data_IF_764304110230
#
_entry.id   IF_764304110230
#
_cell.length_a   1.000
_cell.length_b   1.000
_cell.length_c   1.000
_cell.angle_alpha   90.00
_cell.angle_beta   90.00
_cell.angle_gamma   90.00
#
_symmetry.space_group_name_H-M   'P 1'
#
loop_
_entity.id
_entity.type
_entity.pdbx_description
1 polymer ?
#
# COMPACT_ATOMS: atom_id res chain seq x y z
N UNK A 1 82.24 12.31 27.90
CA UNK A 1 82.69 11.66 26.63
C UNK A 1 80.95 11.28 26.02
N UNK A 2 81.01 11.37 25.04
CA UNK A 2 79.31 11.73 23.91
C UNK A 2 78.47 10.73 24.07
N UNK A 3 77.09 11.19 23.56
CA UNK A 3 77.14 11.38 22.21
C UNK A 3 75.33 11.45 22.16
N UNK A 4 74.39 12.03 21.71
CA UNK A 4 74.42 12.58 20.18
C UNK A 4 73.07 13.37 20.41
N UNK A 5 73.23 14.49 19.84
CA UNK A 5 71.46 14.77 19.29
C UNK A 5 71.23 14.52 17.61
N UNK A 6 70.43 15.29 16.73
CA UNK A 6 68.67 14.94 16.80
C UNK A 6 68.27 14.45 15.27
N UNK A 7 67.07 13.42 15.29
CA UNK A 7 66.56 13.76 13.85
C UNK A 7 64.74 13.49 14.63
N UNK A 8 64.11 14.16 14.17
CA UNK A 8 62.79 14.44 12.92
C UNK A 8 62.65 12.95 12.87
N UNK A 9 60.92 13.16 13.22
CA UNK A 9 60.30 12.29 11.91
C UNK A 9 58.72 13.13 12.22
N UNK A 10 58.16 13.55 11.12
CA UNK A 10 56.65 14.48 11.01
C UNK A 10 56.20 12.82 10.61
N UNK A 11 54.97 12.69 11.23
CA UNK A 11 53.69 11.93 10.66
C UNK A 11 52.29 12.59 11.66
N UNK A 12 51.28 13.23 11.06
CA UNK A 12 50.69 12.50 9.49
C UNK A 12 49.54 11.93 10.31
N UNK A 13 48.88 12.58 11.20
CA UNK A 13 47.13 12.25 12.11
C UNK A 13 46.18 12.16 10.93
N UNK A 14 45.73 12.20 10.23
CA UNK A 14 44.22 11.42 9.76
C UNK A 14 42.95 11.92 10.28
N UNK A 15 42.62 12.92 8.95
CA UNK A 15 41.08 12.97 9.62
C UNK A 15 40.23 12.43 8.83
N UNK A 16 39.32 12.04 9.17
CA UNK A 16 37.94 11.08 8.90
C UNK A 16 37.61 11.28 7.44
N UNK A 17 37.59 10.06 6.36
CA UNK A 17 36.59 10.20 5.70
C UNK A 17 35.61 10.21 6.20
N UNK A 18 34.15 11.11 5.49
CA UNK A 18 33.01 11.10 5.44
C UNK A 18 32.34 10.69 4.78
N UNK A 19 32.17 8.89 4.48
CA UNK A 19 31.33 8.38 3.92
C UNK A 19 29.85 8.73 4.00
N UNK A 20 28.98 9.76 3.07
CA UNK A 20 27.58 9.81 3.20
C UNK A 20 26.87 8.57 2.94
N UNK A 21 26.86 7.73 2.71
CA UNK A 21 25.84 6.79 2.34
C UNK A 21 24.72 7.33 2.46
N UNK A 22 24.32 7.62 1.17
CA UNK A 22 23.10 7.77 0.68
C UNK A 22 22.30 6.82 0.67
N UNK A 23 21.64 6.44 1.80
CA UNK A 23 20.21 5.56 1.81
C UNK A 23 19.12 6.43 0.37
N UNK A 24 19.38 5.73 -0.36
CA UNK A 24 18.09 6.57 -1.45
C UNK A 24 16.47 5.94 -1.09
N UNK A 25 16.14 7.07 -0.37
CA UNK A 25 14.45 6.74 -0.39
C UNK A 25 13.53 6.54 -1.43
N UNK A 26 12.88 5.67 -1.51
CA UNK A 26 12.39 5.05 -2.57
C UNK A 26 11.32 6.12 -3.29
N UNK A 27 10.94 7.10 -2.45
CA UNK A 27 10.00 7.91 -2.69
C UNK A 27 10.38 8.85 -4.14
N UNK A 28 10.72 8.93 -5.13
CA UNK A 28 10.84 9.86 -6.44
C UNK A 28 9.55 10.72 -5.94
N UNK A 29 9.55 11.99 -6.13
CA UNK A 29 9.12 13.10 -6.41
C UNK A 29 7.75 13.06 -5.37
N UNK A 30 7.39 13.81 -4.00
CA UNK A 30 6.09 14.33 -3.41
C UNK A 30 5.11 14.87 -4.10
N UNK A 31 4.71 14.85 -5.43
CA UNK A 31 3.52 15.18 -5.95
C UNK A 31 2.60 13.79 -6.07
N UNK A 32 1.60 14.77 -5.59
CA UNK A 32 0.16 13.56 -5.53
C UNK A 32 0.18 13.08 -7.06
N UNK A 33 -0.73 11.47 -7.31
CA UNK A 33 -0.40 11.33 -8.59
C UNK A 33 -1.74 12.33 -9.55
N UNK A 34 -1.34 12.43 -10.63
CA UNK A 34 -2.36 13.52 -11.49
C UNK A 34 -3.19 12.36 -12.53
N UNK A 35 -3.19 11.09 -12.52
CA UNK A 35 -3.17 10.06 -13.89
C UNK A 35 -3.96 8.93 -12.85
N UNK A 36 -5.44 8.99 -13.64
CA UNK A 36 -5.72 7.62 -13.18
C UNK A 36 -5.45 6.12 -14.07
N UNK A 37 -4.33 6.79 -14.78
CA UNK A 37 -3.25 5.27 -15.45
C UNK A 37 -2.31 5.16 -14.75
N UNK A 38 -2.21 3.38 -14.29
CA UNK A 38 -0.67 3.14 -13.41
C UNK A 38 0.48 3.72 -14.18
N UNK A 39 1.56 3.59 -13.56
CA UNK A 39 2.55 4.13 -14.04
C UNK A 39 3.39 2.35 -14.97
N UNK A 40 3.58 2.52 -15.61
CA UNK A 40 4.13 1.16 -16.94
C UNK A 40 5.05 0.23 -15.84
N UNK A 41 6.32 1.06 -15.37
CA UNK A 41 7.38 0.26 -14.60
C UNK A 41 6.99 0.02 -13.27
N UNK A 42 6.11 0.83 -12.22
CA UNK A 42 6.09 0.39 -11.11
C UNK A 42 4.63 -0.44 -10.74
N UNK A 43 3.45 -0.40 -11.85
CA UNK A 43 2.35 -1.21 -11.39
C UNK A 43 1.44 -0.22 -10.58
N UNK A 44 0.09 -0.44 -10.14
CA UNK A 44 -0.85 0.02 -9.93
C UNK A 44 -0.44 -0.09 -8.30
N UNK A 45 0.38 1.01 -7.37
CA UNK A 45 0.41 0.43 -6.30
C UNK A 45 -0.03 1.80 -5.28
N UNK A 46 -1.06 0.57 -4.11
CA UNK A 46 -2.00 1.31 -2.80
C UNK A 46 -1.14 0.76 -1.73
N UNK A 47 -1.05 1.83 -0.65
CA UNK A 47 -0.91 1.87 0.67
C UNK A 47 -1.64 2.02 1.37
N UNK A 48 -2.23 1.41 2.42
CA UNK A 48 -2.76 1.62 3.76
C UNK A 48 -2.15 2.56 4.72
N UNK A 49 -2.96 3.87 5.24
CA UNK A 49 -2.86 4.83 5.87
C UNK A 49 -3.38 4.57 7.32
N UNK A 50 -4.74 4.49 7.37
CA UNK A 50 -5.36 3.78 8.15
C UNK A 50 -6.76 2.88 8.31
N UNK A 51 -7.19 2.69 9.42
CA UNK A 51 -8.46 2.30 9.56
C UNK A 51 -8.81 2.73 10.59
N UNK A 52 -10.15 3.31 10.60
CA UNK A 52 -10.63 3.99 12.04
C UNK A 52 -12.48 3.69 12.35
N UNK A 53 -12.90 3.31 13.03
CA UNK A 53 -14.30 3.08 13.19
C UNK A 53 -15.27 4.61 13.03
N UNK A 54 -16.49 4.28 12.65
CA UNK A 54 -16.95 5.21 12.27
C UNK A 54 -18.30 4.68 12.39
N UNK A 55 -18.95 4.55 13.13
CA UNK A 55 -19.92 3.50 13.94
C UNK A 55 -20.17 2.15 13.82
N UNK A 56 -20.80 1.72 12.89
CA UNK A 56 -20.66 0.23 12.19
C UNK A 56 -19.76 0.22 11.88
N UNK A 57 -19.32 0.96 10.91
CA UNK A 57 -18.28 0.92 10.02
C UNK A 57 -16.98 1.09 10.39
N UNK A 58 -15.47 0.78 9.20
CA UNK A 58 -14.56 1.10 9.02
C UNK A 58 -14.36 2.23 7.72
N UNK A 59 -13.86 3.66 8.32
CA UNK A 59 -13.81 4.47 7.49
C UNK A 59 -11.52 4.06 7.40
N UNK A 60 -11.22 3.48 6.05
CA UNK A 60 -9.94 3.37 5.57
C UNK A 60 -9.67 4.36 4.65
N UNK A 61 -8.06 4.94 5.21
CA UNK A 61 -7.04 6.16 4.01
C UNK A 61 -6.22 5.77 3.44
N UNK A 62 -6.06 5.95 2.27
CA UNK A 62 -5.17 5.54 1.66
C UNK A 62 -4.16 6.48 0.87
N UNK A 63 -2.65 5.86 0.60
CA UNK A 63 -1.78 6.92 -0.92
C UNK A 63 -1.79 5.51 -2.00
N UNK A 64 -1.69 6.11 -3.03
CA UNK A 64 -1.67 5.21 -4.38
C UNK A 64 -0.95 6.07 -5.29
N UNK A 65 -0.11 5.44 -5.80
CA UNK A 65 0.33 6.02 -7.31
C UNK A 65 -0.17 6.48 -8.59
N UNK A 66 -1.44 6.23 -8.09
CA UNK A 66 -2.65 6.78 -9.13
C UNK A 66 -3.71 7.18 -8.67
N UNK A 67 -4.21 7.92 -9.23
CA UNK A 67 -5.45 8.41 -9.17
C UNK A 67 -7.02 7.80 -9.13
N UNK A 68 -7.40 6.94 -8.40
CA UNK A 68 -9.14 5.83 -9.05
C UNK A 68 -9.92 6.41 -9.29
N UNK A 69 -10.53 5.53 -10.36
CA UNK A 69 -11.51 6.46 -11.52
C UNK A 69 -12.45 5.39 -11.66
N UNK A 70 -13.35 5.30 -11.72
CA UNK A 70 -14.45 3.94 -12.12
C UNK A 70 -14.19 3.72 -13.35
N UNK A 71 -14.54 4.84 -14.17
CA UNK A 71 -14.26 4.42 -15.51
C UNK A 71 -13.07 4.45 -15.99
N UNK A 72 -11.54 3.95 -15.39
CA UNK A 72 -10.31 3.83 -15.90
C UNK A 72 -10.02 3.09 -14.51
N UNK A 73 -9.34 2.95 -14.03
CA UNK A 73 -7.96 2.19 -12.98
C UNK A 73 -8.90 2.31 -11.54
N UNK A 74 -9.50 1.84 -10.81
CA UNK A 74 -10.02 1.59 -9.67
C UNK A 74 -9.28 0.77 -8.35
N UNK A 75 -10.15 0.70 -7.56
CA UNK A 75 -9.44 -0.29 -6.28
C UNK A 75 -11.17 -1.34 -5.98
N UNK A 76 -10.52 -1.94 -6.41
CA UNK A 76 -11.49 -3.41 -5.12
C UNK A 76 -11.17 -3.65 -4.06
N UNK A 77 -12.06 -3.34 -2.91
CA UNK A 77 -11.81 -3.50 -1.54
C UNK A 77 -13.02 -4.87 -1.43
N UNK A 78 -11.82 -5.46 -0.62
CA UNK A 78 -12.60 -6.65 0.01
C UNK A 78 -12.34 -6.90 1.57
N UNK A 79 -12.96 -8.61 1.75
CA UNK A 79 -12.61 -9.26 3.27
C UNK A 79 -11.15 -10.44 2.68
N UNK A 80 -10.27 -10.68 3.38
CA UNK A 80 -9.08 -11.53 2.82
C UNK A 80 -9.84 -13.10 3.37
N UNK A 81 -11.00 -13.16 3.13
CA UNK A 81 -11.75 -14.32 2.81
C UNK A 81 -11.69 -14.51 1.01
N UNK A 82 -11.01 -13.91 0.73
CA UNK A 82 -11.35 -13.74 -0.89
C UNK A 82 -9.97 -13.67 -1.20
N UNK A 83 -9.29 -14.36 -2.70
CA UNK A 83 -7.90 -13.69 -3.27
C UNK A 83 -8.09 -12.66 -4.59
N UNK A 84 -6.90 -11.80 -4.83
CA UNK A 84 -7.06 -10.98 -5.55
C UNK A 84 -7.96 -11.55 -6.88
N UNK A 85 -7.61 -12.60 -7.54
CA UNK A 85 -8.10 -13.49 -8.36
C UNK A 85 -9.70 -13.33 -8.20
N UNK A 86 -9.84 -13.64 -7.16
CA UNK A 86 -11.69 -14.37 -6.69
C UNK A 86 -12.45 -12.39 -6.26
N UNK A 87 -11.58 -11.13 -6.68
CA UNK A 87 -12.44 -9.76 -6.88
C UNK A 87 -12.30 -9.44 -8.20
N UNK A 88 -12.01 -10.47 -9.71
CA UNK A 88 -12.19 -10.04 -10.74
C UNK A 88 -13.14 -10.21 -11.27
N UNK A 89 -13.94 -9.64 -12.69
CA UNK A 89 -14.48 -9.32 -13.46
C UNK A 89 -15.30 -11.29 -13.75
N UNK A 90 -13.48 -12.14 -14.27
CA UNK A 90 -14.00 -13.71 -14.14
C UNK A 90 -14.30 -14.08 -12.92
N UNK A 91 -14.46 -13.80 -11.43
CA UNK A 91 -14.42 -14.05 -10.77
C UNK A 91 -15.58 -15.81 -10.41
N UNK A 92 -16.47 -15.78 -11.19
CA UNK A 92 -17.42 -16.92 -10.74
C UNK A 92 -16.85 -17.78 -11.97
N UNK A 93 -15.36 -17.89 -12.97
CA UNK A 93 -14.69 -18.70 -13.27
C UNK A 93 -14.45 -19.44 -11.83
N UNK A 94 -13.77 -19.18 -10.72
CA UNK A 94 -13.73 -19.80 -9.79
C UNK A 94 -14.92 -19.40 -8.55
N UNK A 95 -16.08 -20.11 -8.81
CA UNK A 95 -17.26 -20.48 -8.56
C UNK A 95 -17.53 -19.02 -7.04
N UNK A 96 -17.26 -17.86 -7.44
CA UNK A 96 -17.64 -16.30 -6.43
C UNK A 96 -18.67 -15.74 -7.29
N UNK A 97 -19.26 -15.50 -6.27
CA UNK A 97 -20.51 -14.13 -6.77
C UNK A 97 -19.98 -12.99 -6.84
N UNK A 98 -20.45 -12.48 -7.95
CA UNK A 98 -20.00 -11.22 -8.44
C UNK A 98 -21.18 -9.93 -7.19
N UNK A 99 -20.11 -8.79 -6.40
CA UNK A 99 -20.88 -8.08 -5.89
C UNK A 99 -20.32 -8.68 -4.44
N UNK A 100 -19.33 -9.73 -4.02
CA UNK A 100 -19.16 -9.92 -2.80
C UNK A 100 -17.70 -8.64 -2.74
N UNK A 101 -17.31 -7.77 -3.20
CA UNK A 101 -16.64 -7.19 -3.00
C UNK A 101 -16.91 -5.56 -3.26
N UNK A 102 -16.42 -4.56 -2.80
CA UNK A 102 -17.21 -2.88 -3.24
C UNK A 102 -15.57 -2.35 -4.16
N UNK A 103 -16.35 -1.74 -5.47
CA UNK A 103 -15.12 -1.29 -6.15
C UNK A 103 -15.28 0.17 -5.29
N UNK A 104 -14.14 1.24 -5.03
CA UNK A 104 -13.70 2.29 -4.89
C UNK A 104 -13.02 2.47 -5.86
N UNK A 105 -13.41 4.60 -6.24
CA UNK A 105 -12.79 5.45 -7.42
C UNK A 105 -12.32 6.74 -6.32
N UNK A 106 -12.22 6.43 -5.52
CA UNK A 106 -11.64 7.41 -4.31
C UNK A 106 -10.01 7.48 -3.87
N UNK A 107 -9.92 8.97 -4.35
CA UNK A 107 -8.36 9.02 -4.47
C UNK A 107 -7.61 8.99 -2.72
N UNK A 108 -8.59 9.09 -1.48
CA UNK A 108 -8.01 9.13 -0.64
C UNK A 108 -8.16 8.03 0.37
N UNK A 109 -9.39 7.75 0.48
CA UNK A 109 -9.95 6.28 1.71
C UNK A 109 -11.14 6.29 0.52
N UNK A 110 -11.48 5.12 1.38
CA UNK A 110 -13.02 4.72 1.71
C UNK A 110 -13.82 4.21 2.97
N UNK A 111 -14.89 4.34 3.01
CA UNK A 111 -15.93 4.14 4.50
C UNK A 111 -16.52 2.61 3.77
N UNK A 112 -16.53 1.56 4.53
CA UNK A 112 -17.36 0.57 4.24
C UNK A 112 -18.32 0.08 4.09
N UNK A 113 -19.03 -0.55 3.44
CA UNK A 113 -20.27 -0.61 3.48
C UNK A 113 -20.60 -2.04 2.60
N UNK A 114 -21.93 -2.22 2.44
CA UNK A 114 -22.52 -3.67 1.99
C UNK A 114 -21.47 -4.80 2.23
N UNK A 115 -20.84 -5.38 1.08
CA UNK A 115 -20.50 -6.79 0.92
C UNK A 115 -18.59 -6.02 2.08
N UNK A 116 -18.59 -5.37 2.03
CA UNK A 116 -17.54 -4.66 2.86
C UNK A 116 -17.66 -4.11 4.41
N UNK A 117 -18.91 -4.07 4.66
CA UNK A 117 -19.23 -3.87 6.15
C UNK A 117 -18.84 -4.91 7.12
N UNK A 118 -18.38 -4.67 8.31
CA UNK A 118 -17.66 -5.33 9.52
C UNK A 118 -18.31 -6.61 9.13
N UNK A 119 -20.04 -6.11 9.23
CA UNK A 119 -21.04 -7.03 9.92
C UNK A 119 -21.46 -8.62 8.92
N UNK A 120 -20.64 -8.50 7.69
CA UNK A 120 -20.44 -8.88 5.90
C UNK A 120 -19.22 -9.37 6.38
N UNK A 121 -18.12 -9.52 7.18
CA UNK A 121 -16.96 -10.20 7.52
C UNK A 121 -16.66 -11.66 7.64
N UNK A 122 -17.93 -11.86 8.19
CA UNK A 122 -17.07 -13.56 8.84
C UNK A 122 -16.49 -13.51 9.73
N UNK A 123 -15.45 -14.54 9.37
CA UNK A 123 -14.31 -14.66 10.54
C UNK A 123 -12.75 -13.80 10.03
N UNK A 124 -13.24 -12.97 8.97
CA UNK A 124 -12.01 -12.40 8.59
C UNK A 124 -11.35 -11.04 9.20
N UNK A 125 -9.99 -10.52 9.12
CA UNK A 125 -10.01 -9.22 10.11
C UNK A 125 -9.27 -8.72 9.66
N UNK A 126 -8.86 -8.56 7.83
CA UNK A 126 -8.05 -7.92 7.18
C UNK A 126 -9.13 -7.46 6.42
N UNK A 127 -9.01 -5.96 6.27
CA UNK A 127 -9.21 -5.54 4.96
C UNK A 127 -8.16 -5.16 3.78
N UNK A 128 -9.00 -6.01 2.51
CA UNK A 128 -7.67 -5.86 1.17
C UNK A 128 -8.15 -4.91 -0.17
N UNK A 129 -6.95 -4.41 -0.39
CA UNK A 129 -7.44 -3.75 -2.01
C UNK A 129 -6.26 -3.74 -3.14
N UNK A 130 -7.21 -3.72 -3.94
CA UNK A 130 -5.83 -4.61 -5.58
C UNK A 130 -6.72 -3.44 -6.56
N UNK A 131 -5.75 -2.96 -7.34
CA UNK A 131 -6.26 -2.12 -8.50
C UNK A 131 -7.22 -3.10 -9.90
N UNK A 132 -7.82 -2.63 -10.21
CA UNK A 132 -8.75 -2.80 -11.01
C UNK A 132 -8.82 -2.27 -12.85
N UNK A 133 -8.78 -2.81 -13.32
CA UNK A 133 -8.81 -1.91 -15.09
C UNK A 133 -10.40 -1.12 -14.90
N UNK A 134 -10.95 -0.65 -15.76
CA UNK A 134 -12.18 -0.39 -16.24
C UNK A 134 -13.33 -1.90 -16.80
N UNK A 135 -12.69 -2.62 -17.03
CA UNK A 135 -13.36 -3.98 -17.46
C UNK A 135 -13.53 -4.89 -15.82
N UNK A 136 -13.53 -4.28 -14.82
CA UNK A 136 -13.16 -4.61 -13.45
C UNK A 136 -12.35 -6.00 -13.57
N UNK A 137 -11.27 -6.39 -14.22
CA UNK A 137 -10.57 -7.52 -14.08
C UNK A 137 -8.68 -6.83 -13.16
N UNK A 138 -8.55 -7.41 -12.77
CA UNK A 138 -7.59 -7.13 -11.50
C UNK A 138 -6.24 -7.30 -12.62
N UNK A 139 -5.44 -6.08 -12.57
CA UNK A 139 -4.90 -5.83 -13.19
C UNK A 139 -3.07 -6.69 -12.87
N UNK A 140 -2.76 -6.83 -11.36
CA UNK A 140 -1.59 -7.50 -11.03
C UNK A 140 -2.03 -8.23 -9.34
N UNK A 141 -2.68 -9.46 -9.13
CA UNK A 141 -2.84 -10.21 -8.27
C UNK A 141 -2.04 -10.17 -7.26
N UNK A 142 -0.44 -9.74 -7.40
CA UNK A 142 0.45 -9.87 -6.23
C UNK A 142 0.69 -8.29 -6.13
N UNK A 143 -0.43 -7.61 -6.17
CA UNK A 143 0.03 -6.16 -5.52
C UNK A 143 -0.96 -6.26 -4.39
N UNK A 144 -1.75 -6.49 -4.13
CA UNK A 144 -2.92 -6.35 -3.37
C UNK A 144 -2.32 -5.65 -1.80
N UNK A 145 -3.01 -4.86 -1.55
CA UNK A 145 -2.66 -4.37 -0.11
C UNK A 145 -3.64 -4.93 1.02
N UNK A 146 -3.25 -5.33 2.05
CA UNK A 146 -4.36 -5.20 2.88
C UNK A 146 -3.88 -5.04 4.31
N UNK A 147 -4.81 -4.32 5.26
CA UNK A 147 -4.29 -3.65 7.03
C UNK A 147 -5.38 -4.50 7.60
N UNK A 148 -4.60 -4.68 8.43
CA UNK A 148 -5.00 -5.47 9.64
C UNK A 148 -6.22 -4.68 10.63
N UNK A 149 -7.62 -5.02 10.52
CA UNK A 149 -8.39 -4.04 11.10
C UNK A 149 -8.96 -4.87 12.69
N UNK A 150 -7.91 -6.15 13.39
CA UNK A 150 -8.50 -6.44 14.37
C UNK A 150 -8.85 -5.48 15.45
N UNK A 151 -8.05 -4.89 15.81
CA UNK A 151 -8.46 -3.44 16.61
C UNK A 151 -9.31 -2.86 17.02
N UNK A 152 -9.90 -2.46 15.19
CA UNK A 152 -10.82 -1.70 14.82
C UNK A 152 -12.25 -2.14 15.03
N UNK A 153 -11.97 -3.44 14.71
CA UNK A 153 -13.26 -4.42 14.71
C UNK A 153 -13.74 -4.81 16.44
N UNK A 154 -13.08 -4.52 17.10
CA UNK A 154 -13.10 -4.55 18.91
C UNK A 154 -13.91 -3.59 18.95
N UNK A 155 -13.92 -2.57 18.29
CA UNK A 155 -14.34 -1.25 18.81
C UNK A 155 -15.91 -0.74 17.73
N UNK A 156 -16.33 -1.67 17.12
CA UNK A 156 -17.55 -2.25 16.09
C UNK A 156 -18.00 -3.47 17.00
N UNK A 157 -19.10 -2.79 17.41
CA UNK A 157 -19.76 -3.38 18.56
C UNK A 157 -20.64 -4.84 18.01
#
# INVERSE_FOLDING_TARGET
MPARSPHRWLAGGMLLALVASACGSRFADDEPPTSSTCPADEGCVVEFVSATVDGEQLTLTWTANFVPNANRNHLHIYWDTFTPAQVSDDASDRNVAQGLWTESASPTGFTTGGATAPAARGDATRLCAVAADRDHRVIDEGDQRCIDVTAALAEVG
#
